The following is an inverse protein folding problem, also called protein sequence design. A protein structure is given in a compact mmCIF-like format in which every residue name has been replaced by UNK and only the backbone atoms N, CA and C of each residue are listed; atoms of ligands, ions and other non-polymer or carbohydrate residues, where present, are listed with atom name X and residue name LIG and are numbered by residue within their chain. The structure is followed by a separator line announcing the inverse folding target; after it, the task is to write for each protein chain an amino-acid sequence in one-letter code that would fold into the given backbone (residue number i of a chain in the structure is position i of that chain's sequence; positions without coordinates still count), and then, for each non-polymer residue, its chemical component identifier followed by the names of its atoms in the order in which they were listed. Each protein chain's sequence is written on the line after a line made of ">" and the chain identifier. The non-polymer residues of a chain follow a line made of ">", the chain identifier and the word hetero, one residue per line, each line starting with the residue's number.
data_IF_229798481621
#
_entry.id   IF_229798481621
#
_cell.length_a   1.000
_cell.length_b   1.000
_cell.length_c   1.000
_cell.angle_alpha   90.00
_cell.angle_beta   90.00
_cell.angle_gamma   90.00
#
_symmetry.space_group_name_H-M   'P 1'
#
loop_
_entity.id
_entity.type
_entity.pdbx_description
1 polymer ?
#
# COMPACT_ATOMS: atom_id res chain seq x y z
N UNK A 1 23.73 5.69 -10.22
CA UNK A 1 22.48 5.39 -8.79
C UNK A 1 22.03 4.40 -8.71
N UNK A 2 21.54 3.47 -9.84
CA UNK A 2 21.11 2.47 -9.87
C UNK A 2 21.34 0.70 -9.51
N UNK A 3 22.64 1.05 -9.93
CA UNK A 3 23.40 -0.57 -9.06
C UNK A 3 23.05 -0.47 -7.32
N UNK A 4 23.44 0.18 -7.12
CA UNK A 4 22.97 -0.31 -5.06
C UNK A 4 21.97 -0.30 -5.10
N UNK A 5 20.89 0.56 -5.64
CA UNK A 5 19.26 -0.16 -5.34
C UNK A 5 19.12 -1.19 -5.83
N UNK A 6 19.27 -1.84 -6.66
CA UNK A 6 19.62 -3.57 -7.75
C UNK A 6 19.89 -4.50 -6.40
N UNK A 7 21.10 -4.08 -5.78
CA UNK A 7 21.79 -4.78 -5.14
C UNK A 7 20.91 -4.89 -3.88
N UNK A 8 20.09 -4.29 -2.77
CA UNK A 8 19.35 -3.97 -1.98
C UNK A 8 18.28 -4.33 -2.39
N UNK A 9 17.43 -4.45 -3.25
CA UNK A 9 16.49 -5.16 -4.28
C UNK A 9 16.38 -6.74 -4.10
N UNK A 10 18.07 -7.06 -4.58
CA UNK A 10 18.36 -8.60 -4.52
C UNK A 10 18.22 -9.17 -2.97
N UNK A 11 18.58 -8.26 -2.50
CA UNK A 11 19.24 -8.98 -1.01
C UNK A 11 17.97 -8.83 -0.29
N UNK A 12 16.57 -8.58 -0.53
CA UNK A 12 15.65 -7.72 0.01
C UNK A 12 14.57 -8.62 -0.43
N UNK A 13 14.43 -9.32 -1.46
CA UNK A 13 13.15 -10.19 -2.27
C UNK A 13 12.11 -9.26 -2.74
N UNK A 14 12.93 -8.05 -2.58
CA UNK A 14 11.67 -6.91 -3.37
C UNK A 14 11.19 -6.97 -4.41
N UNK A 15 10.14 -7.36 -4.79
CA UNK A 15 9.67 -7.35 -6.54
C UNK A 15 10.21 -5.76 -7.14
N UNK A 16 10.84 -6.36 -8.44
CA UNK A 16 11.21 -5.11 -9.17
C UNK A 16 10.32 -5.21 -10.25
N UNK A 17 9.07 -3.76 -10.00
CA UNK A 17 8.48 -3.35 -11.06
C UNK A 17 7.68 -1.79 -10.59
N UNK A 18 6.87 -1.51 -10.90
CA UNK A 18 5.79 -0.04 -10.74
C UNK A 18 5.11 0.23 -9.68
N UNK A 19 4.95 1.18 -8.55
CA UNK A 19 4.81 1.25 -7.55
C UNK A 19 4.00 -0.08 -6.88
N UNK A 20 4.61 -0.12 -6.03
CA UNK A 20 4.43 -1.05 -5.12
C UNK A 20 2.57 -1.21 -4.37
N UNK A 21 2.06 0.11 -4.43
CA UNK A 21 0.93 0.49 -3.91
C UNK A 21 0.19 0.60 -4.92
N UNK A 22 -0.87 -0.33 -4.92
CA UNK A 22 -2.47 0.28 -5.85
C UNK A 22 -3.51 0.62 -4.65
N UNK A 23 -4.31 1.96 -5.30
CA UNK A 23 -5.79 1.99 -4.61
C UNK A 23 -6.53 1.20 -5.37
N UNK A 24 -7.25 -0.31 -4.55
CA UNK A 24 -7.93 -0.75 -5.44
C UNK A 24 -9.69 0.01 -5.30
N UNK A 25 -10.13 0.23 -4.08
CA UNK A 25 -11.22 1.24 -3.42
C UNK A 25 -10.93 2.33 -2.32
N UNK A 26 -12.03 3.38 -2.68
CA UNK A 26 -12.18 4.25 -2.05
C UNK A 26 -13.40 5.16 -1.47
N UNK A 27 -13.88 4.82 -0.20
CA UNK A 27 -15.45 5.03 0.60
C UNK A 27 -14.98 6.45 1.07
N UNK A 28 -15.54 7.21 0.60
CA UNK A 28 -15.86 8.68 1.90
C UNK A 28 -16.61 8.70 2.94
N UNK A 29 -15.90 8.90 4.49
CA UNK A 29 -16.88 8.56 5.30
C UNK A 29 -17.47 9.76 5.86
N UNK A 30 -16.28 10.86 5.34
CA UNK A 30 -17.19 12.11 5.84
C UNK A 30 -16.24 13.38 5.67
N UNK A 31 -16.19 14.61 5.67
CA UNK A 31 -15.21 15.49 5.21
C UNK A 31 -14.25 15.54 5.98
N UNK A 32 -12.62 14.96 4.95
CA UNK A 32 -11.22 14.94 5.16
C UNK A 32 -11.16 12.69 5.73
N UNK A 33 -12.19 12.11 5.92
CA UNK A 33 -12.17 11.31 5.83
C UNK A 33 -12.80 9.66 5.40
N UNK A 34 -11.91 8.99 4.88
CA UNK A 34 -12.03 7.91 3.82
C UNK A 34 -11.87 6.46 4.76
N UNK A 35 -12.61 5.55 3.60
CA UNK A 35 -11.68 4.10 3.80
C UNK A 35 -10.89 4.09 2.90
N UNK A 36 -9.79 2.84 2.78
CA UNK A 36 -9.08 2.96 1.45
C UNK A 36 -8.82 1.02 1.70
N UNK A 37 -8.86 0.41 0.68
CA UNK A 37 -8.53 -0.85 0.41
C UNK A 37 -7.17 -0.88 -0.22
N UNK A 38 -5.62 -0.94 -0.11
CA UNK A 38 -4.73 -0.40 -0.95
C UNK A 38 -3.95 -2.20 -0.82
N UNK A 39 -3.67 -2.27 -2.51
CA UNK A 39 -3.33 -3.51 -3.05
C UNK A 39 -1.41 -3.14 -2.44
N UNK A 40 -0.67 -3.68 -1.87
CA UNK A 40 0.73 -3.49 -1.31
C UNK A 40 1.30 -4.70 -1.60
N UNK A 41 2.37 -5.36 -1.83
CA UNK A 41 2.99 -6.88 -2.25
C UNK A 41 1.87 -8.10 -2.51
N UNK A 42 1.35 -7.61 -3.31
CA UNK A 42 -0.02 -8.87 -3.24
C UNK A 42 -0.78 -9.11 -2.24
N UNK A 43 -1.06 -8.24 -1.23
CA UNK A 43 -2.06 -8.60 0.05
C UNK A 43 -2.91 -7.24 0.06
N UNK A 44 -4.27 -7.33 0.54
CA UNK A 44 -4.92 -6.20 0.46
C UNK A 44 -4.95 -5.70 1.71
N UNK A 45 -5.33 -4.24 2.05
CA UNK A 45 -4.92 -3.61 3.50
C UNK A 45 -6.09 -2.74 3.42
N UNK A 46 -6.99 -2.41 4.40
CA UNK A 46 -8.15 -1.94 4.98
C UNK A 46 -7.27 -0.55 5.70
N UNK A 47 -7.17 0.46 5.16
CA UNK A 47 -7.23 1.96 5.22
C UNK A 47 -7.79 2.43 5.95
N UNK A 48 -7.51 3.64 6.91
CA UNK A 48 -8.51 4.66 7.31
C UNK A 48 -7.52 5.52 7.53
N UNK A 49 -8.23 6.54 6.51
CA UNK A 49 -7.51 7.34 6.11
C UNK A 49 -8.39 9.18 6.64
N UNK A 50 -7.84 9.62 7.34
CA UNK A 50 -8.10 10.70 8.49
C UNK A 50 -7.07 12.17 8.45
N UNK A 51 -7.34 13.09 9.14
CA UNK A 51 -6.68 14.31 8.90
C UNK A 51 -5.37 13.92 9.79
N UNK A 52 -5.22 12.54 10.74
CA UNK A 52 -3.88 12.21 11.91
C UNK A 52 -3.10 11.51 10.60
N UNK A 53 -3.51 11.23 9.27
CA UNK A 53 -2.65 10.23 7.92
C UNK A 53 -3.70 9.29 8.15
N UNK A 54 -2.71 8.16 7.83
CA UNK A 54 -3.13 6.69 6.97
C UNK A 54 -3.18 5.63 9.15
N UNK A 55 -4.01 4.83 8.93
CA UNK A 55 -4.32 4.02 9.88
C UNK A 55 -4.41 2.60 8.94
N UNK A 56 -4.00 1.21 9.10
CA UNK A 56 -3.94 0.49 8.76
C UNK A 56 -5.12 -0.30 9.79
N UNK A 57 -6.00 -1.00 9.37
CA UNK A 57 -7.34 -1.75 9.99
C UNK A 57 -7.43 -3.08 9.98
N UNK A 58 -7.24 -3.35 8.89
CA UNK A 58 -7.06 -5.04 8.21
C UNK A 58 -6.41 -4.72 7.22
N UNK A 59 -5.90 -6.36 6.97
CA UNK A 59 -5.09 -6.77 6.00
C UNK A 59 -5.80 -8.22 5.84
N UNK A 60 -5.54 -8.97 4.51
CA UNK A 60 -5.95 -10.11 3.70
C UNK A 60 -4.82 -10.27 2.66
N UNK A 61 -5.38 -11.28 2.10
CA UNK A 61 -4.55 -12.13 0.64
C UNK A 61 -5.67 -11.53 -0.33
N UNK A 62 -5.12 -11.10 -1.39
CA UNK A 62 -5.97 -10.44 -2.50
C UNK A 62 -6.27 -11.89 -3.44
N UNK A 63 -7.59 -12.21 -3.53
CA UNK A 63 -8.52 -13.13 -4.11
C UNK A 63 -7.67 -13.23 -5.68
#
# INVERSE_FOLDING_TARGET
>A
MTALLERLRAGLKLPAGPSHARVLQAVPLGPGTRLLVVEFAGRQVLVGQGRGGLVALAQGEAA
#
